data_IF_800067693924
#
_entry.id   IF_800067693924
#
_cell.length_a   1.000
_cell.length_b   1.000
_cell.length_c   1.000
_cell.angle_alpha   90.00
_cell.angle_beta   90.00
_cell.angle_gamma   90.00
#
_symmetry.space_group_name_H-M   'P 1'
#
loop_
_entity.id
_entity.type
_entity.pdbx_description
1 polymer ?
#
# COMPACT_ATOMS: atom_id res chain seq x y z
N UNK A 1 -14.74 -12.29 -18.06
CA UNK A 1 -14.16 -13.54 -17.12
C UNK A 1 -13.49 -12.71 -15.83
N UNK A 2 -13.39 -11.14 -15.43
CA UNK A 2 -13.05 -10.85 -14.23
C UNK A 2 -14.01 -10.89 -13.32
N UNK A 3 -15.16 -10.65 -13.53
CA UNK A 3 -16.02 -10.46 -12.53
C UNK A 3 -16.40 -11.74 -11.49
N UNK A 4 -16.02 -12.89 -11.91
CA UNK A 4 -15.81 -14.07 -10.75
C UNK A 4 -14.65 -14.11 -9.98
N UNK A 5 -13.75 -13.24 -9.78
CA UNK A 5 -12.57 -13.68 -8.80
C UNK A 5 -12.93 -12.56 -8.20
N UNK A 6 -13.50 -11.40 -7.97
CA UNK A 6 -13.62 -10.09 -7.54
C UNK A 6 -14.38 -10.80 -5.57
N UNK A 7 -15.28 -11.33 -5.37
CA UNK A 7 -15.99 -11.38 -4.55
C UNK A 7 -14.87 -12.59 -3.20
N UNK A 8 -14.06 -13.79 -4.01
CA UNK A 8 -13.20 -14.43 -3.05
C UNK A 8 -12.18 -13.71 -3.27
N UNK A 9 -10.87 -12.88 -2.90
CA UNK A 9 -9.79 -12.34 -2.85
C UNK A 9 -9.96 -10.90 -2.31
N UNK A 10 -10.94 -10.14 -3.06
CA UNK A 10 -11.26 -9.33 -2.14
C UNK A 10 -12.01 -8.98 -1.05
N UNK A 11 -13.26 -9.75 -0.79
CA UNK A 11 -13.89 -9.89 0.54
C UNK A 11 -12.91 -9.75 1.72
N UNK A 12 -12.31 -10.79 1.47
CA UNK A 12 -11.01 -10.92 2.47
C UNK A 12 -9.81 -9.79 2.86
N UNK A 13 -9.59 -9.49 2.07
CA UNK A 13 -8.65 -8.22 1.82
C UNK A 13 -8.98 -6.91 2.13
N UNK A 14 -10.70 -6.74 1.66
CA UNK A 14 -11.41 -5.52 2.17
C UNK A 14 -11.35 -5.56 4.02
N UNK A 15 -12.42 -6.66 4.23
CA UNK A 15 -12.60 -7.13 5.63
C UNK A 15 -11.09 -6.95 6.22
N UNK A 16 -9.76 -7.54 5.95
CA UNK A 16 -8.37 -7.29 6.64
C UNK A 16 -8.00 -5.84 6.94
N UNK A 17 -7.70 -5.64 5.69
CA UNK A 17 -7.92 -3.75 6.04
C UNK A 17 -8.75 -3.01 7.37
N UNK A 18 -9.88 -3.31 6.68
CA UNK A 18 -11.15 -2.73 7.92
C UNK A 18 -10.69 -3.10 9.07
N UNK A 19 -10.15 -4.37 9.21
CA UNK A 19 -10.36 -4.79 10.98
C UNK A 19 -8.93 -4.26 11.24
N UNK A 20 -7.92 -3.87 10.65
CA UNK A 20 -6.85 -3.22 10.94
C UNK A 20 -7.00 -2.20 10.80
N UNK A 21 -7.44 -1.43 10.20
CA UNK A 21 -7.54 0.09 10.42
C UNK A 21 -8.73 0.06 11.67
N UNK A 22 -9.34 -0.67 11.35
CA UNK A 22 -10.57 -0.19 12.89
C UNK A 22 -10.03 -0.03 14.18
N UNK A 23 -8.82 -1.52 14.61
CA UNK A 23 -8.15 -1.90 15.91
C UNK A 23 -7.31 -0.17 15.95
N UNK A 24 -6.95 0.49 15.22
CA UNK A 24 -6.06 1.75 15.32
C UNK A 24 -7.21 2.85 15.23
N UNK A 25 -8.58 2.60 14.79
CA UNK A 25 -9.44 3.71 15.96
C UNK A 25 -9.43 3.50 17.35
N UNK A 26 -10.12 2.19 17.46
CA UNK A 26 -10.48 1.85 18.78
C UNK A 26 -9.27 2.30 19.58
N UNK A 27 -7.67 2.13 19.54
CA UNK A 27 -6.76 2.52 20.11
C UNK A 27 -6.47 4.34 20.29
N UNK A 28 -7.12 4.99 19.29
CA UNK A 28 -7.00 6.59 19.25
C UNK A 28 -8.30 6.79 19.72
N UNK A 29 -9.20 5.85 19.69
CA UNK A 29 -10.41 6.73 20.21
C UNK A 29 -11.39 7.49 19.08
N UNK A 30 -10.68 7.53 17.89
CA UNK A 30 -10.79 8.67 16.83
C UNK A 30 -12.21 7.95 15.97
N UNK A 31 -12.05 7.05 16.12
CA UNK A 31 -13.29 6.03 15.07
C UNK A 31 -13.25 4.89 15.17
N UNK A 32 -14.83 4.36 15.16
CA UNK A 32 -15.48 2.77 15.44
C UNK A 32 -15.71 2.20 14.04
N UNK A 33 -14.46 0.75 13.63
CA UNK A 33 -14.37 0.12 12.47
C UNK A 33 -15.59 -0.71 12.60
N UNK A 34 -16.69 -1.11 11.88
CA UNK A 34 -17.83 -2.40 11.69
C UNK A 34 -17.36 -3.17 10.78
N UNK A 35 -16.33 -4.28 11.30
CA UNK A 35 -15.36 -5.25 9.92
C UNK A 35 -16.50 -6.01 9.52
N UNK A 36 -18.05 -6.50 9.79
CA UNK A 36 -18.94 -7.20 9.13
C UNK A 36 -19.34 -6.27 7.64
N UNK A 37 -19.26 -4.97 7.76
CA UNK A 37 -19.58 -4.40 7.19
C UNK A 37 -19.31 -3.52 5.89
N UNK A 38 -17.49 -3.57 6.50
CA UNK A 38 -16.82 -2.30 5.83
C UNK A 38 -16.96 -0.90 5.95
N UNK A 39 -17.61 -0.75 7.25
CA UNK A 39 -18.00 0.78 6.92
C UNK A 39 -17.37 0.86 8.59
N UNK A 40 -16.74 2.24 8.54
CA UNK A 40 -15.83 3.09 9.40
C UNK A 40 -16.82 3.79 9.71
N UNK A 41 -16.72 4.22 11.54
CA UNK A 41 -17.94 5.13 12.13
C UNK A 41 -17.22 6.41 12.22
N UNK A 42 -17.14 7.58 12.01
CA UNK A 42 -16.32 8.61 12.33
C UNK A 42 -17.29 9.70 13.33
N UNK A 43 -17.24 9.30 14.81
CA UNK A 43 -17.76 10.29 15.29
C UNK A 43 -17.31 11.87 15.50
N UNK A 44 -17.83 12.64 14.64
CA UNK A 44 -17.52 14.21 14.82
C UNK A 44 -18.91 14.77 15.62
N UNK A 45 -18.22 15.42 16.75
CA UNK A 45 -19.82 16.20 17.60
C UNK A 45 -20.95 16.58 16.91
N UNK A 46 -21.54 16.93 16.42
CA UNK A 46 -22.38 17.25 15.15
C UNK A 46 -22.77 16.37 14.22
N UNK A 47 -22.26 15.59 13.70
CA UNK A 47 -22.78 14.45 12.83
C UNK A 47 -21.69 13.31 12.67
N UNK A 48 -22.43 12.06 12.68
CA UNK A 48 -22.00 10.79 12.51
C UNK A 48 -21.68 10.02 11.30
N UNK A 49 -20.31 10.54 10.66
CA UNK A 49 -19.94 9.90 9.23
C UNK A 49 -20.22 8.38 9.06
N UNK A 50 -20.59 7.62 8.26
CA UNK A 50 -20.23 6.35 8.08
C UNK A 50 -19.24 6.56 6.52
N UNK A 51 -18.36 5.65 6.46
CA UNK A 51 -17.47 5.63 5.39
C UNK A 51 -17.52 4.24 5.09
N UNK A 52 -17.42 3.81 4.08
CA UNK A 52 -17.67 2.60 3.23
C UNK A 52 -16.17 2.30 2.61
N UNK A 53 -15.66 1.07 2.77
CA UNK A 53 -14.32 0.95 2.16
C UNK A 53 -14.45 0.25 1.08
N UNK A 54 -14.15 0.88 -0.39
CA UNK A 54 -14.80 0.26 -1.64
C UNK A 54 -13.33 -0.66 -2.11
N UNK A 55 -13.32 -1.45 -2.91
CA UNK A 55 -12.40 -2.03 -3.36
C UNK A 55 -11.24 -1.08 -4.21
N UNK A 56 -11.17 0.04 -4.69
CA UNK A 56 -9.81 1.34 -4.39
C UNK A 56 -9.61 1.48 -3.39
N UNK A 57 -9.98 0.82 -2.36
CA UNK A 57 -9.12 1.23 -0.93
C UNK A 57 -8.54 0.40 -0.75
N UNK A 58 -9.03 -1.32 -1.46
CA UNK A 58 -8.08 -2.57 -1.01
C UNK A 58 -6.62 -2.68 -1.39
N UNK A 59 -6.36 -1.87 -2.40
CA UNK A 59 -5.44 -1.73 -3.02
C UNK A 59 -4.39 -2.93 -4.15
N UNK A 60 -5.30 -3.88 -3.70
CA UNK A 60 -5.26 -5.43 -4.82
C UNK A 60 -4.90 -5.05 -5.87
N UNK A 61 -4.81 -3.59 -6.95
CA UNK A 61 -4.30 -3.20 -8.35
C UNK A 61 -2.92 -2.86 -7.94
N UNK A 62 -2.54 -2.28 -6.97
CA UNK A 62 -1.11 -1.97 -7.04
C UNK A 62 -0.40 -3.52 -6.29
N UNK A 63 -1.18 -3.88 -5.53
CA UNK A 63 -0.43 -5.55 -5.41
C UNK A 63 -0.15 -6.61 -6.06
N UNK A 64 -0.75 -6.56 -7.12
CA UNK A 64 -1.34 -7.27 -8.79
C UNK A 64 0.45 -6.60 -9.20
N UNK A 65 -0.10 -5.41 -9.25
CA UNK A 65 0.48 -4.90 -10.18
C UNK A 65 2.24 -5.02 -10.02
N UNK A 66 2.75 -4.64 -8.80
CA UNK A 66 3.92 -5.13 -7.93
C UNK A 66 4.38 -6.39 -8.78
N UNK A 67 3.66 -7.15 -7.94
CA UNK A 67 3.90 -8.80 -8.50
C UNK A 67 4.29 -9.00 -9.79
N UNK A 68 3.18 -8.45 -10.83
CA UNK A 68 3.75 -8.68 -11.87
C UNK A 68 5.04 -8.34 -12.70
N UNK A 69 5.44 -7.08 -12.25
CA UNK A 69 6.73 -6.31 -12.32
C UNK A 69 7.79 -7.09 -11.50
N UNK A 70 7.57 -7.35 -10.35
CA UNK A 70 8.95 -7.71 -9.53
C UNK A 70 9.03 -9.41 -10.45
N UNK A 71 8.01 -10.08 -10.95
CA UNK A 71 8.26 -11.41 -11.31
C UNK A 71 8.98 -11.24 -12.55
N UNK A 72 8.79 -10.25 -13.82
CA UNK A 72 9.67 -10.24 -14.54
C UNK A 72 10.47 -9.32 -14.76
N UNK A 73 10.63 -9.15 -13.58
CA UNK A 73 12.33 -8.31 -13.17
C UNK A 73 13.57 -9.06 -13.31
N UNK A 74 13.97 -9.03 -14.24
CA UNK A 74 15.57 -9.56 -14.39
C UNK A 74 16.40 -10.23 -13.48
N UNK A 75 16.42 -8.60 -12.35
CA UNK A 75 17.69 -8.82 -11.63
C UNK A 75 17.67 -9.25 -9.92
N UNK A 76 16.61 -9.97 -10.19
CA UNK A 76 16.43 -10.65 -8.63
C UNK A 76 16.31 -12.19 -9.02
N UNK A 77 17.25 -13.06 -8.22
CA UNK A 77 17.75 -14.37 -7.69
C UNK A 77 15.85 -14.95 -7.38
N UNK A 78 15.79 -16.23 -7.74
CA UNK A 78 14.44 -16.59 -7.16
C UNK A 78 13.82 -16.68 -5.76
N UNK A 79 15.03 -16.48 -5.31
CA UNK A 79 14.88 -16.80 -3.33
C UNK A 79 14.28 -14.91 -2.99
N UNK A 80 15.27 -13.97 -3.66
CA UNK A 80 14.84 -12.88 -3.58
C UNK A 80 13.31 -12.39 -3.73
N UNK A 81 13.34 -12.81 -4.91
CA UNK A 81 11.37 -12.89 -5.68
C UNK A 81 10.95 -13.47 -4.89
N UNK A 82 10.82 -14.30 -4.28
CA UNK A 82 9.70 -14.75 -2.96
C UNK A 82 9.70 -14.19 -1.75
N UNK A 83 10.80 -13.79 -1.04
CA UNK A 83 10.93 -12.77 0.11
C UNK A 83 9.87 -11.49 -0.18
N UNK A 84 10.93 -10.87 -1.58
CA UNK A 84 9.78 -9.70 -2.17
C UNK A 84 8.36 -9.89 -2.26
N UNK A 85 7.86 -11.06 -2.70
CA UNK A 85 6.78 -11.54 -3.10
C UNK A 85 5.52 -11.20 -1.78
N UNK A 86 6.56 -11.64 -0.78
CA UNK A 86 5.33 -11.68 0.61
C UNK A 86 5.53 -10.08 1.10
N UNK A 87 6.88 -9.54 1.45
CA UNK A 87 7.26 -8.13 1.89
C UNK A 87 6.42 -6.83 1.16
N UNK A 88 6.45 -7.14 -0.53
CA UNK A 88 5.83 -6.19 -0.97
C UNK A 88 4.45 -5.84 -0.84
N UNK A 89 3.74 -6.89 -0.93
CA UNK A 89 2.36 -7.01 -1.39
C UNK A 89 2.23 -6.27 1.00
N UNK A 90 2.63 -6.90 1.86
CA UNK A 90 2.57 -6.33 3.29
C UNK A 90 2.86 -4.85 3.03
N UNK A 91 3.72 -4.50 2.79
CA UNK A 91 4.33 -2.78 2.66
C UNK A 91 3.04 -2.19 1.95
N UNK A 92 2.37 -2.32 0.74
CA UNK A 92 1.40 -2.11 0.19
C UNK A 92 0.30 -1.83 1.06
N UNK A 93 -0.37 -3.24 1.32
CA UNK A 93 -1.34 -3.26 2.89
C UNK A 93 -1.39 -2.35 3.71
N UNK A 94 0.31 -2.22 4.32
CA UNK A 94 -0.16 -1.45 5.46
C UNK A 94 0.25 0.62 4.79
N UNK A 95 0.24 1.17 3.83
CA UNK A 95 0.36 2.36 3.02
C UNK A 95 -1.00 2.26 3.24
N UNK A 96 -1.78 1.63 3.07
CA UNK A 96 -3.38 1.11 2.56
C UNK A 96 -3.93 1.79 4.36
N UNK A 97 -3.48 0.74 4.82
CA UNK A 97 -4.22 1.18 5.88
C UNK A 97 -3.87 2.65 6.85
N UNK A 98 -2.42 2.99 6.49
CA UNK A 98 -1.92 4.38 6.42
C UNK A 98 -3.01 5.69 5.94
N UNK A 99 -3.24 5.18 4.33
CA UNK A 99 -4.45 6.13 4.09
C UNK A 99 -5.60 6.38 4.69
N UNK A 100 -6.31 5.17 5.37
CA UNK A 100 -7.38 5.06 5.88
C UNK A 100 -7.16 6.03 7.00
N UNK A 101 -6.28 5.98 7.63
CA UNK A 101 -5.81 6.46 9.32
C UNK A 101 -5.85 7.57 8.61
N UNK A 102 -4.61 8.35 7.78
CA UNK A 102 -5.57 9.55 7.57
C UNK A 102 -6.68 10.54 6.91
N UNK A 103 -6.91 9.49 6.33
CA UNK A 103 -8.37 10.24 5.77
C UNK A 103 -9.38 10.17 7.11
N UNK A 104 -9.64 9.69 7.96
CA UNK A 104 -10.07 9.58 9.28
C UNK A 104 -9.93 10.50 10.44
N UNK A 105 -8.27 10.65 10.77
CA UNK A 105 -7.72 11.62 11.13
C UNK A 105 -8.45 12.86 10.59
N UNK A 106 -8.26 13.33 9.62
CA UNK A 106 -8.45 14.50 8.90
C UNK A 106 -9.93 14.95 8.83
N UNK A 107 -11.01 13.95 8.57
CA UNK A 107 -11.99 14.33 8.84
C UNK A 107 -12.93 14.47 10.20
N UNK A 108 -12.23 13.61 11.33
CA UNK A 108 -12.46 13.82 12.71
C UNK A 108 -11.67 15.77 13.10
N UNK A 109 -10.23 15.99 12.10
CA UNK A 109 -10.48 17.47 12.71
C UNK A 109 -10.76 18.67 12.13
N UNK A 110 -11.30 18.25 11.12
CA UNK A 110 -11.85 18.87 10.25
C UNK A 110 -13.66 19.28 9.74
N UNK A 111 -14.07 18.38 10.33
CA UNK A 111 -15.34 17.54 10.23
C UNK A 111 -15.65 17.34 8.68
N UNK A 112 -16.76 16.44 8.22
CA UNK A 112 -17.68 16.07 7.46
C UNK A 112 -17.24 16.83 6.05
N UNK A 113 -17.18 17.95 6.30
CA UNK A 113 -17.23 18.56 5.04
C UNK A 113 -15.93 18.69 4.34
N UNK A 114 -14.72 18.14 4.61
CA UNK A 114 -13.71 17.95 4.48
C UNK A 114 -13.14 16.69 4.41
N UNK A 115 -14.70 15.68 4.13
CA UNK A 115 -13.99 14.23 3.67
C UNK A 115 -13.80 13.90 1.81
N UNK A 116 -14.11 14.67 1.34
CA UNK A 116 -13.80 14.69 -0.02
C UNK A 116 -12.66 15.08 -0.52
N UNK A 117 -12.09 16.35 0.02
CA UNK A 117 -10.85 16.17 0.27
C UNK A 117 -9.84 15.22 0.64
N UNK A 118 -10.29 15.02 1.73
CA UNK A 118 -9.39 13.85 2.85
C UNK A 118 -9.11 12.69 1.68
N UNK A 119 -10.12 11.87 1.42
CA UNK A 119 -10.43 10.79 0.90
C UNK A 119 -10.01 10.68 -1.09
N UNK A 120 -10.78 12.25 -1.72
CA UNK A 120 -10.07 12.10 -2.69
C UNK A 120 -8.52 12.31 -3.35
N UNK A 121 -7.71 13.33 -2.57
CA UNK A 121 -6.93 14.02 -2.88
C UNK A 121 -5.78 13.15 -1.93
N UNK A 122 -5.93 13.90 -0.67
CA UNK A 122 -4.99 13.38 0.34
C UNK A 122 -3.94 11.98 0.80
N UNK A 123 -5.10 11.56 0.65
CA UNK A 123 -5.49 10.11 1.02
C UNK A 123 -5.15 9.09 -0.45
N UNK A 124 -5.59 9.84 -1.33
CA UNK A 124 -4.25 9.13 -2.90
C UNK A 124 -2.92 9.28 -2.79
N UNK A 125 -2.50 10.90 -2.67
CA UNK A 125 -1.39 11.39 -2.41
C UNK A 125 -1.14 10.79 -1.62
N UNK A 126 -0.83 9.97 -0.21
CA UNK A 126 -0.25 9.12 0.63
C UNK A 126 -0.05 7.85 0.41
N UNK A 127 -0.82 7.38 -0.10
CA UNK A 127 -0.97 6.16 -0.84
C UNK A 127 0.77 6.13 -1.71
N UNK A 128 0.06 6.97 -2.75
CA UNK A 128 0.76 6.88 -4.49
C UNK A 128 2.25 7.23 -3.80
N UNK A 129 2.58 8.34 -2.87
CA UNK A 129 4.18 8.26 -2.02
C UNK A 129 4.64 7.28 -1.47
N UNK A 130 3.56 6.62 -0.78
CA UNK A 130 4.58 5.19 0.16
C UNK A 130 5.11 4.17 -1.22
N UNK A 131 4.11 4.19 -1.80
CA UNK A 131 3.88 3.33 -3.11
C UNK A 131 4.79 3.34 -3.98
N UNK A 132 5.37 4.70 -4.65
CA UNK A 132 6.44 5.07 -5.60
C UNK A 132 7.87 4.76 -4.76
N UNK A 133 7.97 5.42 -3.43
CA UNK A 133 9.17 4.81 -2.24
C UNK A 133 9.50 3.23 -2.27
N UNK A 134 8.23 2.71 -2.38
CA UNK A 134 8.45 1.27 -2.35
C UNK A 134 8.86 0.93 -3.43
N UNK A 135 8.77 1.30 -4.68
CA UNK A 135 9.17 0.78 -5.94
C UNK A 135 10.62 1.67 -6.02
N UNK A 136 10.58 2.38 -6.12
CA UNK A 136 12.03 3.13 -6.19
C UNK A 136 12.70 2.26 -5.34
N UNK A 137 13.16 1.74 -3.65
CA UNK A 137 13.57 0.79 -2.92
C UNK A 137 13.96 -0.14 -3.49
N UNK A 138 12.98 -0.68 -4.03
CA UNK A 138 13.03 -2.82 -4.47
C UNK A 138 13.84 -2.34 -6.15
N UNK A 139 13.20 -1.65 -7.00
CA UNK A 139 13.54 -1.61 -8.57
C UNK A 139 14.67 -1.28 -8.90
N UNK A 140 15.31 0.46 -8.32
CA UNK A 140 15.73 1.22 -8.61
C UNK A 140 17.03 1.04 -7.94
N UNK A 141 16.91 1.19 -6.73
CA UNK A 141 18.51 0.82 -5.60
C UNK A 141 19.02 -0.22 -5.76
N UNK A 142 18.30 -1.53 -5.97
CA UNK A 142 18.25 -2.88 -6.87
C UNK A 142 19.04 -2.33 -7.62
N UNK A 143 18.92 -2.40 -8.47
CA UNK A 143 19.66 -1.73 -10.37
C UNK A 143 20.74 -1.03 -10.01
N UNK A 144 20.79 -0.06 -9.52
CA UNK A 144 22.12 1.00 -8.85
C UNK A 144 23.28 0.67 -8.54
N UNK A 145 22.74 -0.42 -7.46
CA UNK A 145 23.71 -1.11 -6.33
C UNK A 145 24.07 -2.33 -7.44
N UNK A 146 23.53 -2.98 -8.17
CA UNK A 146 24.24 -3.82 -9.13
C UNK A 146 25.08 -3.12 -10.38
N UNK A 147 24.65 -1.91 -10.69
CA UNK A 147 25.38 -1.73 -12.14
C UNK A 147 26.77 -0.75 -11.20
N UNK A 148 26.83 -0.34 -9.97
CA UNK A 148 28.28 -0.05 -9.91
C UNK A 148 29.15 -1.21 -9.17
N UNK A 149 28.64 -2.07 -8.51
CA UNK A 149 29.60 -3.09 -8.49
C UNK A 149 29.90 -4.03 -10.03
N UNK A 150 29.12 -3.95 -10.43
CA UNK A 150 29.75 -4.50 -12.02
C UNK A 150 30.31 -3.78 -12.69
N UNK A 151 30.87 -2.31 -12.68
CA UNK A 151 31.38 -1.53 -13.40
C UNK A 151 33.00 -1.51 -12.31
N UNK A 152 33.18 -1.78 -10.99
CA UNK A 152 34.51 -2.13 -10.26
C UNK A 152 34.74 -3.31 -10.95
N UNK A 153 34.26 -4.84 -11.24
CA UNK A 153 34.49 -5.63 -11.65
C UNK A 153 35.05 -5.77 -12.67
N UNK A 154 34.38 -4.95 -14.13
CA UNK A 154 35.16 -4.45 -15.28
C UNK A 154 36.57 -3.55 -15.49
N UNK A 155 36.81 -2.74 -14.16
CA UNK A 155 37.84 -1.94 -14.16
C UNK A 155 38.98 -3.04 -13.86
N UNK A 156 38.87 -4.10 -12.64
CA UNK A 156 40.02 -4.46 -12.04
C UNK A 156 40.33 -5.88 -13.45
N UNK A 157 39.49 -6.31 -13.99
CA UNK A 157 40.19 -7.06 -15.36
C UNK A 157 40.98 -6.60 -16.64
N UNK A 158 40.70 -5.00 -16.26
CA UNK A 158 41.57 -4.09 -17.42
C UNK A 158 43.15 -4.21 -16.94
N UNK A 159 42.88 -4.21 -15.60
CA UNK A 159 44.17 -3.82 -15.37
C UNK A 159 45.34 -4.61 -14.67
N UNK A 160 44.96 -6.18 -15.21
CA UNK A 160 45.80 -6.84 -15.05
C UNK A 160 45.97 -7.26 -16.51
N UNK A 161 45.87 -7.00 -17.58
CA UNK A 161 46.63 -7.16 -18.63
C UNK A 161 47.40 -5.55 -19.38
N UNK A 162 47.92 -5.00 -18.81
CA UNK A 162 48.46 -3.95 -19.17
C UNK A 162 50.26 -4.07 -18.80
#
# INVERSE_FOLDING_TARGET
MLIKVEPVVLAPLQKSVSAVAGMFGDMTGIYEGYFNKNIVFISTGDANLSMYIDYECSGIVEMLAFLSLLWFFPMYHTYEKVVLSIVGPALIFAANVLRIFTICLIVHAFGGGAYFVAHSIIGRLVFYACTVLLYFFVFTKAQIIRQKVGGFRYDTDNTDLS
#
